data_IF_400793573874
#
_entry.id   IF_400793573874
#
_cell.length_a   1.000
_cell.length_b   1.000
_cell.length_c   1.000
_cell.angle_alpha   90.00
_cell.angle_beta   90.00
_cell.angle_gamma   90.00
#
_symmetry.space_group_name_H-M   'P 1'
#
loop_
_entity.id
_entity.type
_entity.pdbx_description
1 polymer ?
#
# COMPACT_ATOMS: atom_id res chain seq x y z
N UNK A 1 -34.63 8.19 -18.12
CA UNK A 1 -33.67 8.90 -16.83
C UNK A 1 -32.44 8.13 -17.00
N UNK A 2 -31.72 8.80 -17.31
CA UNK A 2 -30.29 7.29 -17.37
C UNK A 2 -29.62 7.95 -16.55
N UNK A 3 -29.03 7.04 -15.47
CA UNK A 3 -27.98 7.35 -14.18
C UNK A 3 -26.98 5.46 -14.86
N UNK A 4 -26.34 6.52 -15.79
CA UNK A 4 -24.74 6.00 -16.58
C UNK A 4 -23.92 7.67 -16.55
N UNK A 5 -23.05 7.88 -16.56
CA UNK A 5 -21.96 8.78 -17.38
C UNK A 5 -21.70 9.82 -16.32
N UNK A 6 -21.55 9.72 -14.99
CA UNK A 6 -21.03 10.79 -13.99
C UNK A 6 -19.99 10.66 -13.21
N UNK A 7 -19.81 9.27 -13.04
CA UNK A 7 -18.52 8.83 -12.30
C UNK A 7 -17.61 8.00 -13.06
N UNK A 8 -17.50 7.85 -13.62
CA UNK A 8 -16.52 7.03 -14.47
C UNK A 8 -15.34 6.71 -15.25
N UNK A 9 -15.34 8.34 -15.95
CA UNK A 9 -14.41 9.07 -16.72
C UNK A 9 -13.50 9.95 -15.84
N UNK A 10 -13.90 10.95 -15.00
CA UNK A 10 -13.29 12.36 -14.05
C UNK A 10 -12.65 11.40 -13.08
N UNK A 11 -13.78 10.71 -12.50
CA UNK A 11 -13.08 10.15 -11.53
C UNK A 11 -11.87 9.06 -11.19
N UNK A 12 -12.05 8.33 -12.40
CA UNK A 12 -10.31 7.45 -12.62
C UNK A 12 -9.32 8.19 -13.24
N UNK A 13 -9.69 9.18 -14.16
CA UNK A 13 -8.18 10.23 -14.57
C UNK A 13 -7.94 11.05 -12.97
N UNK A 14 -8.75 11.68 -12.05
CA UNK A 14 -8.07 11.72 -11.12
C UNK A 14 -7.59 10.63 -10.05
N UNK A 15 -8.03 9.68 -10.10
CA UNK A 15 -8.03 8.35 -9.30
C UNK A 15 -5.61 7.89 -9.83
N UNK A 16 -6.30 7.89 -10.85
CA UNK A 16 -5.03 7.70 -11.63
C UNK A 16 -3.73 8.61 -11.51
N UNK A 17 -4.12 9.96 -11.23
CA UNK A 17 -3.21 11.48 -10.92
C UNK A 17 -2.69 11.32 -9.48
N UNK A 18 -3.77 11.03 -8.53
CA UNK A 18 -3.66 11.10 -6.98
C UNK A 18 -2.90 9.69 -6.93
N UNK A 19 -3.05 8.51 -7.04
CA UNK A 19 -2.10 7.20 -6.75
C UNK A 19 -0.51 7.85 -7.34
N UNK A 20 -0.30 8.03 -9.05
CA UNK A 20 0.68 8.58 -9.09
C UNK A 20 1.89 9.71 -8.67
N UNK A 21 0.96 10.67 -7.78
CA UNK A 21 1.38 11.59 -6.77
C UNK A 21 1.95 11.24 -5.96
N UNK A 22 1.34 9.81 -4.80
CA UNK A 22 1.51 9.23 -3.96
C UNK A 22 2.56 8.47 -3.75
N UNK A 23 2.82 7.43 -5.06
CA UNK A 23 3.66 6.84 -5.50
C UNK A 23 4.77 7.63 -5.32
N UNK A 24 5.04 8.53 -5.95
CA UNK A 24 6.06 9.45 -6.27
C UNK A 24 6.54 9.94 -4.76
N UNK A 25 5.29 9.95 -3.87
CA UNK A 25 6.21 10.42 -2.71
C UNK A 25 6.55 9.52 -1.50
N UNK A 26 5.30 8.06 -1.63
CA UNK A 26 5.66 6.80 -1.48
C UNK A 26 7.65 6.72 -2.04
N UNK A 27 8.17 6.83 -3.02
CA UNK A 27 9.22 6.91 -3.64
C UNK A 27 10.38 7.66 -2.95
N UNK A 28 9.75 8.74 -2.91
CA UNK A 28 11.14 9.83 -2.28
C UNK A 28 11.37 9.24 -0.68
N UNK A 29 10.08 9.20 0.15
CA UNK A 29 10.22 8.78 1.38
C UNK A 29 11.57 7.45 1.71
N UNK A 30 10.91 6.55 0.46
CA UNK A 30 11.93 5.13 0.22
C UNK A 30 13.10 5.59 0.35
N UNK A 31 13.84 6.75 -0.51
CA UNK A 31 14.90 6.71 -0.61
C UNK A 31 15.23 7.19 0.68
N UNK A 32 14.89 7.95 1.06
CA UNK A 32 15.43 8.75 2.58
C UNK A 32 15.75 7.80 3.37
N UNK A 33 14.66 7.22 3.72
CA UNK A 33 14.72 5.87 4.33
C UNK A 33 15.81 4.89 4.27
N UNK A 34 16.44 4.66 2.79
CA UNK A 34 17.30 3.81 2.44
C UNK A 34 18.84 4.66 2.14
N UNK A 35 18.68 5.72 2.37
CA UNK A 35 20.10 6.25 2.42
C UNK A 35 19.84 6.43 4.17
N UNK A 36 19.31 6.59 4.91
CA UNK A 36 19.38 6.75 6.60
C UNK A 36 19.97 5.02 6.85
N UNK A 37 18.88 4.17 6.92
CA UNK A 37 18.88 2.82 7.16
C UNK A 37 19.56 1.64 6.41
N UNK A 38 20.19 2.00 5.18
CA UNK A 38 20.65 1.14 4.38
C UNK A 38 19.15 0.55 3.38
N UNK A 39 19.37 -0.45 2.41
CA UNK A 39 18.65 -1.28 1.86
C UNK A 39 17.75 -2.06 2.70
N UNK A 40 16.55 -1.61 2.38
CA UNK A 40 15.54 -2.39 3.34
C UNK A 40 15.76 -4.15 2.27
N UNK A 41 14.00 -4.90 2.76
CA UNK A 41 14.21 -5.99 2.46
C UNK A 41 12.86 -6.17 1.13
N UNK A 42 12.41 -6.96 0.58
CA UNK A 42 11.56 -6.65 -0.34
C UNK A 42 10.05 -7.49 0.06
N UNK A 43 8.86 -6.94 0.22
CA UNK A 43 7.85 -7.41 0.09
C UNK A 43 7.03 -6.58 -0.70
N UNK A 44 5.53 -7.97 -1.35
CA UNK A 44 5.13 -7.32 -2.71
C UNK A 44 3.62 -7.60 -1.43
N UNK A 45 2.92 -7.00 -1.79
CA UNK A 45 1.71 -6.59 -0.71
C UNK A 45 0.49 -7.72 -1.55
N UNK A 46 0.93 -7.32 -2.63
CA UNK A 46 -0.08 -8.29 -3.73
C UNK A 46 0.15 -10.16 -3.39
N UNK A 47 1.31 -10.82 -3.22
CA UNK A 47 1.66 -11.71 -3.15
C UNK A 47 1.43 -11.94 -1.78
N UNK A 48 1.54 -11.25 -0.72
CA UNK A 48 1.12 -11.26 0.69
C UNK A 48 -0.16 -11.78 0.74
N UNK A 49 -0.94 -10.88 -0.15
CA UNK A 49 -2.80 -10.94 0.15
C UNK A 49 -3.08 -12.41 -0.49
N UNK A 50 -2.81 -12.65 -1.41
CA UNK A 50 -2.79 -14.74 -2.50
C UNK A 50 -2.57 -15.39 -1.10
N UNK A 51 -1.76 -15.59 -0.21
CA UNK A 51 -0.76 -16.21 0.53
C UNK A 51 -1.80 -16.26 1.82
N UNK A 52 -2.50 -14.85 1.96
CA UNK A 52 -3.64 -14.83 3.28
C UNK A 52 -4.77 -15.45 2.73
N UNK A 53 -5.25 -15.43 1.54
CA UNK A 53 -6.27 -16.04 1.32
C UNK A 53 -5.97 -17.41 0.81
N UNK A 54 -4.76 -17.65 0.76
CA UNK A 54 -4.62 -19.29 0.75
C UNK A 54 -4.69 -20.37 2.53
N UNK A 55 -5.23 -19.04 3.64
CA UNK A 55 -4.67 -19.31 4.78
C UNK A 55 -3.36 -19.93 4.73
N UNK A 56 -2.22 -18.86 4.75
CA UNK A 56 -1.08 -19.34 5.25
C UNK A 56 -0.87 -17.64 6.50
N UNK A 57 -0.23 -18.02 7.38
CA UNK A 57 0.09 -17.55 8.84
C UNK A 57 0.86 -15.98 7.81
N UNK A 58 0.82 -14.89 8.13
CA UNK A 58 1.33 -13.59 7.90
C UNK A 58 2.17 -12.92 9.20
N UNK A 59 3.14 -12.48 8.70
CA UNK A 59 3.80 -11.50 9.89
C UNK A 59 2.43 -10.56 10.20
N UNK A 60 2.28 -9.93 11.32
CA UNK A 60 1.24 -8.99 11.63
C UNK A 60 1.23 -7.58 11.02
N UNK A 61 2.36 -7.17 10.81
CA UNK A 61 2.60 -5.73 10.25
C UNK A 61 1.93 -6.53 8.10
N UNK A 62 2.15 -7.23 7.61
CA UNK A 62 2.39 -8.01 6.55
C UNK A 62 0.72 -8.30 6.51
N UNK A 63 0.37 -8.82 6.78
CA UNK A 63 -1.49 -9.18 7.03
C UNK A 63 -1.94 -8.08 7.05
N UNK A 64 -1.69 -6.69 8.35
CA UNK A 64 -2.68 -6.07 8.13
C UNK A 64 -2.49 -4.82 6.84
N UNK A 65 -1.09 -4.68 6.81
CA UNK A 65 -1.00 -3.80 5.02
C UNK A 65 -0.81 -4.61 3.98
N UNK A 66 -1.35 -6.21 3.80
CA UNK A 66 -1.67 -6.24 2.28
C UNK A 66 -3.34 -6.35 2.34
N UNK A 67 -4.29 -5.83 2.91
CA UNK A 67 -5.65 -5.89 3.20
C UNK A 67 -6.25 -4.49 2.52
N UNK A 68 -4.92 -3.21 3.11
CA UNK A 68 -5.28 -2.28 3.04
C UNK A 68 -4.46 -1.16 1.55
N UNK A 69 -3.48 -1.69 1.32
CA UNK A 69 -2.45 -0.97 0.03
C UNK A 69 -1.93 -2.73 -0.72
N UNK A 70 -1.49 -2.19 -1.78
CA UNK A 70 -1.21 -2.65 -2.97
C UNK A 70 0.26 -2.68 -3.35
N UNK A 71 1.12 -3.13 -4.01
CA UNK A 71 2.56 -2.86 -4.53
C UNK A 71 3.66 -3.19 -3.25
N UNK A 72 4.68 -2.78 -4.19
CA UNK A 72 5.74 -2.64 -2.52
C UNK A 72 5.68 -2.26 -1.66
N UNK A 73 5.85 -2.86 -0.57
CA UNK A 73 5.94 -2.24 0.88
C UNK A 73 7.47 -2.99 1.75
N UNK A 74 8.46 -2.07 1.39
CA UNK A 74 9.33 -2.66 1.69
C UNK A 74 9.60 -2.69 3.45
N UNK A 75 10.56 -3.52 4.14
CA UNK A 75 10.86 -3.13 5.42
C UNK A 75 12.15 -2.53 5.43
N UNK A 76 12.46 -1.84 6.54
CA UNK A 76 13.97 -1.67 7.23
C UNK A 76 13.75 -1.92 8.96
N UNK A 77 14.77 -3.25 8.82
CA UNK A 77 14.73 -3.88 10.18
C UNK A 77 15.83 -2.62 10.98
N UNK A 78 14.84 -2.32 12.09
CA UNK A 78 15.74 -1.31 13.27
C UNK A 78 15.96 -2.17 14.69
N UNK A 79 16.78 -3.09 14.59
CA UNK A 79 17.03 -3.74 15.97
C UNK A 79 15.57 -4.70 16.00
N UNK A 80 15.03 -4.03 17.14
CA UNK A 80 13.27 -4.59 17.41
C UNK A 80 12.39 -4.15 16.44
N UNK A 81 12.23 -3.11 16.24
CA UNK A 81 11.22 -2.61 15.12
C UNK A 81 11.63 -2.44 13.58
N UNK A 82 10.04 -2.75 12.87
CA UNK A 82 9.84 -2.55 11.45
C UNK A 82 9.49 -1.56 11.17
N UNK A 83 10.33 -0.67 9.81
CA UNK A 83 9.31 0.45 9.27
C UNK A 83 8.89 0.14 8.14
N UNK A 84 7.82 -0.08 7.52
CA UNK A 84 7.17 -0.22 5.92
C UNK A 84 6.49 0.99 5.82
N UNK A 85 6.33 1.19 4.27
CA UNK A 85 5.60 2.63 3.74
C UNK A 85 5.31 1.88 2.27
N UNK A 86 3.72 2.16 2.90
CA UNK A 86 2.98 1.65 1.62
C UNK A 86 1.84 2.98 1.38
N UNK A 87 1.12 3.01 0.19
CA UNK A 87 0.14 3.97 -0.17
C UNK A 87 -1.22 3.22 0.12
N UNK A 88 -1.86 3.38 0.71
CA UNK A 88 -3.39 2.87 0.88
C UNK A 88 -4.25 3.33 0.43
N UNK A 89 -5.13 2.98 0.55
CA UNK A 89 -7.01 3.56 -0.32
C UNK A 89 -7.28 3.20 1.29
N UNK A 90 -7.40 4.01 2.30
CA UNK A 90 -8.51 4.01 3.10
C UNK A 90 -10.39 4.30 2.66
N UNK A 91 -10.66 3.38 2.12
CA UNK A 91 -12.00 3.55 1.61
C UNK A 91 -12.59 3.77 3.11
N UNK A 92 -13.73 4.50 3.45
CA UNK A 92 -14.52 4.72 4.26
C UNK A 92 -15.56 3.64 4.80
N UNK A 93 -15.86 2.92 4.60
CA UNK A 93 -16.67 1.99 4.16
C UNK A 93 -15.97 0.52 4.57
N UNK A 94 -14.92 0.90 5.15
CA UNK A 94 -14.41 -0.21 6.42
C UNK A 94 -15.08 0.06 7.45
N UNK A 95 -16.12 -0.59 8.00
CA UNK A 95 -16.56 -1.01 9.26
C UNK A 95 -15.57 -0.75 10.14
N UNK A 96 -15.66 -0.37 11.93
CA UNK A 96 -14.51 0.05 12.66
C UNK A 96 -13.70 0.77 12.89
N UNK A 97 -14.16 2.18 12.81
CA UNK A 97 -13.69 2.98 13.71
C UNK A 97 -13.88 3.08 14.80
#
# INVERSE_FOLDING_TARGET
MESRDFWDEDAQAAMGSTYLVYGQMRDRLTQALTARWGAPEFVDLGAALDRALAGEPLPPTVDHLCNVASGPAPPWRLGRRTVMVAVAWDDKELPWS
#
